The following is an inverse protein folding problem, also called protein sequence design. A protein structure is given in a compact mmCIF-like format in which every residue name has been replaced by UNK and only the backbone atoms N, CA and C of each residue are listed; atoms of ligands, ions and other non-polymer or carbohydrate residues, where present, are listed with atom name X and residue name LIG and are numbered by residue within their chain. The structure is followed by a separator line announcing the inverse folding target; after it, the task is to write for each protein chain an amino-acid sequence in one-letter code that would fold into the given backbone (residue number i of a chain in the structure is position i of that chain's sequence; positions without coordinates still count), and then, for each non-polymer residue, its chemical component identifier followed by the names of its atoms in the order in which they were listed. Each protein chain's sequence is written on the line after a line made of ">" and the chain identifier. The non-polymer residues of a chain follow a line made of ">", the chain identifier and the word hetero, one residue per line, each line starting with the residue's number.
data_IF_815903811088
#
_entry.id   IF_815903811088
#
_cell.length_a   1.000
_cell.length_b   1.000
_cell.length_c   1.000
_cell.angle_alpha   90.00
_cell.angle_beta   90.00
_cell.angle_gamma   90.00
#
_symmetry.space_group_name_H-M   'P 1'
#
loop_
_entity.id
_entity.type
_entity.pdbx_description
1 polymer ?
#
# COMPACT_ATOMS: atom_id res chain seq x y z
N UNK A 1 -9.14 -64.44 -3.60
CA UNK A 1 -7.99 -64.00 -2.85
C UNK A 1 -7.89 -62.18 -3.21
N UNK A 2 -9.31 -61.47 -3.40
CA UNK A 2 -9.10 -60.00 -3.23
C UNK A 2 -9.59 -59.29 -1.99
N UNK A 3 -8.82 -58.85 -1.38
CA UNK A 3 -8.89 -57.86 -0.22
C UNK A 3 -9.38 -56.55 -0.58
N UNK A 4 -10.33 -55.97 0.31
CA UNK A 4 -10.72 -54.30 0.02
C UNK A 4 -9.67 -53.36 0.38
N UNK A 5 -10.08 -51.98 -0.50
CA UNK A 5 -9.35 -51.05 -0.29
C UNK A 5 -9.91 -50.44 1.05
N UNK A 6 -9.28 -50.02 1.69
CA UNK A 6 -9.88 -49.25 2.80
C UNK A 6 -9.87 -47.50 2.41
N UNK A 7 -10.84 -46.91 2.54
CA UNK A 7 -11.29 -45.89 2.39
C UNK A 7 -10.95 -44.79 3.68
N UNK A 8 -9.31 -44.08 3.39
CA UNK A 8 -8.69 -43.37 4.20
C UNK A 8 -9.94 -42.14 3.93
N UNK A 9 -10.13 -41.46 5.23
CA UNK A 9 -11.13 -40.47 5.53
C UNK A 9 -10.06 -39.31 5.39
N UNK A 10 -10.30 -38.26 4.68
CA UNK A 10 -10.00 -37.03 4.52
C UNK A 10 -10.16 -35.84 6.23
N UNK A 11 -9.41 -36.30 7.01
CA UNK A 11 -9.87 -35.07 7.88
C UNK A 11 -9.39 -33.51 7.15
N UNK A 12 -10.73 -32.45 7.55
CA UNK A 12 -10.39 -31.10 7.03
C UNK A 12 -9.44 -30.49 8.21
N UNK A 13 -8.35 -30.36 7.91
CA UNK A 13 -7.39 -29.47 8.73
C UNK A 13 -7.66 -28.18 8.89
N UNK A 14 -8.51 -27.50 9.89
CA UNK A 14 -8.54 -26.51 10.33
C UNK A 14 -6.75 -25.88 10.52
N UNK A 15 -6.61 -24.81 9.41
CA UNK A 15 -5.02 -24.52 10.23
C UNK A 15 -5.31 -23.20 11.17
N UNK A 16 -5.28 -23.46 12.49
CA UNK A 16 -5.17 -22.58 13.57
C UNK A 16 -3.28 -22.67 13.86
N UNK A 17 -2.47 -21.81 12.51
CA UNK A 17 -1.37 -21.30 13.38
C UNK A 17 -1.35 -20.24 14.39
N UNK A 18 -0.03 -21.06 15.20
CA UNK A 18 0.02 -20.43 16.56
C UNK A 18 1.18 -20.06 16.46
N UNK A 19 1.74 -18.71 16.63
CA UNK A 19 2.92 -18.08 16.91
C UNK A 19 3.97 -17.50 17.59
N UNK A 20 4.92 -18.31 17.82
CA UNK A 20 5.48 -17.89 18.73
C UNK A 20 5.61 -16.46 18.99
N UNK A 21 5.81 -15.71 19.89
CA UNK A 21 6.36 -14.68 20.10
C UNK A 21 7.97 -14.11 19.54
N UNK A 22 8.63 -15.00 19.22
CA UNK A 22 10.60 -15.82 19.14
C UNK A 22 10.32 -15.50 18.18
N UNK A 23 9.05 -16.09 17.17
CA UNK A 23 9.09 -16.31 15.44
C UNK A 23 8.87 -14.91 14.85
N UNK A 24 7.62 -14.04 15.96
CA UNK A 24 7.80 -12.67 15.50
C UNK A 24 9.29 -11.67 15.06
N UNK A 25 9.96 -11.73 15.91
CA UNK A 25 11.22 -11.41 16.06
C UNK A 25 12.13 -11.80 15.16
N UNK A 26 12.10 -12.53 14.28
CA UNK A 26 12.11 -13.11 12.94
C UNK A 26 12.34 -12.92 11.80
N UNK A 27 10.95 -12.38 11.39
CA UNK A 27 10.07 -11.94 10.28
C UNK A 27 10.13 -10.89 10.05
N UNK A 28 10.18 -9.72 11.25
CA UNK A 28 10.53 -8.27 10.78
C UNK A 28 11.86 -7.64 10.20
N UNK A 29 11.84 -7.24 9.28
CA UNK A 29 13.31 -6.46 9.38
C UNK A 29 13.24 -5.18 10.07
N UNK A 30 14.51 -4.96 10.64
CA UNK A 30 14.74 -4.07 12.07
C UNK A 30 14.37 -2.94 10.92
N UNK A 31 13.23 -2.37 11.42
CA UNK A 31 12.56 -1.29 10.53
C UNK A 31 10.98 -0.47 11.61
N UNK A 32 11.15 0.31 12.48
CA UNK A 32 10.40 0.90 13.34
C UNK A 32 8.86 0.55 12.84
N UNK A 33 8.02 0.63 13.75
CA UNK A 33 6.50 0.40 13.39
C UNK A 33 5.91 1.90 14.01
N UNK A 34 5.23 2.30 12.86
CA UNK A 34 3.92 3.79 13.23
C UNK A 34 2.89 3.25 12.91
N UNK A 35 2.21 3.75 14.19
CA UNK A 35 0.62 3.24 14.91
C UNK A 35 -0.02 4.96 14.39
N UNK A 36 -0.91 5.12 14.04
CA UNK A 36 -1.66 6.51 13.79
C UNK A 36 -3.14 6.72 14.60
N UNK A 37 -3.62 7.20 15.56
CA UNK A 37 -5.20 7.44 15.99
C UNK A 37 -5.38 8.72 15.91
N UNK A 38 -6.39 9.33 16.20
CA UNK A 38 -7.51 10.32 15.97
C UNK A 38 -7.36 11.46 16.43
N UNK A 39 -5.89 11.51 17.63
CA UNK A 39 -5.86 12.83 18.65
C UNK A 39 -4.27 12.38 18.91
N UNK A 40 -3.79 11.51 18.32
CA UNK A 40 -2.12 11.10 19.03
C UNK A 40 -1.89 9.86 18.21
N UNK A 41 -0.71 10.45 17.62
CA UNK A 41 0.57 9.46 17.26
C UNK A 41 0.91 8.78 18.35
N UNK A 42 1.55 7.34 17.53
CA UNK A 42 2.40 6.12 18.42
C UNK A 42 3.44 5.78 17.22
N UNK A 43 4.48 6.16 17.92
CA UNK A 43 5.48 5.32 17.02
C UNK A 43 6.69 4.61 17.65
N UNK A 44 7.06 3.59 17.02
CA UNK A 44 8.19 2.57 17.36
C UNK A 44 7.95 1.51 17.61
N UNK A 45 8.31 0.23 17.34
CA UNK A 45 9.01 -0.93 18.20
C UNK A 45 10.32 -0.85 17.28
N UNK A 46 11.14 -0.94 18.53
CA UNK A 46 12.41 -0.79 18.26
C UNK A 46 13.15 -2.32 18.46
N UNK A 47 13.48 -3.35 17.97
CA UNK A 47 13.58 -4.46 17.97
C UNK A 47 15.22 -4.88 17.91
N UNK A 48 15.97 -4.92 18.78
CA UNK A 48 17.55 -5.01 18.67
C UNK A 48 18.10 -5.86 17.96
N UNK A 49 18.76 -5.71 17.08
CA UNK A 49 19.42 -7.01 16.23
C UNK A 49 20.43 -7.80 16.89
N UNK A 50 20.04 -9.20 16.13
CA UNK A 50 20.50 -10.46 16.56
C UNK A 50 21.47 -10.62 17.65
N UNK A 51 21.28 -11.73 18.19
CA UNK A 51 21.16 -12.65 19.47
C UNK A 51 20.94 -12.06 20.84
N UNK A 52 20.20 -13.14 21.19
CA UNK A 52 19.63 -13.56 22.64
C UNK A 52 19.50 -12.11 23.87
N UNK A 53 17.40 -12.36 24.22
CA UNK A 53 17.93 -11.34 25.10
C UNK A 53 17.11 -9.87 24.70
N UNK A 54 15.50 -10.30 24.58
CA UNK A 54 14.79 -8.77 23.63
C UNK A 54 14.77 -7.83 25.32
N UNK A 55 15.48 -7.43 25.83
CA UNK A 55 15.44 -6.30 26.55
C UNK A 55 15.08 -5.04 26.39
N UNK A 56 13.65 -4.55 27.15
CA UNK A 56 13.29 -2.96 27.26
C UNK A 56 12.44 -2.59 26.05
N UNK A 57 10.55 -3.12 25.64
CA UNK A 57 10.15 -2.11 24.84
C UNK A 57 9.91 -0.68 25.25
N UNK A 58 10.80 0.28 24.64
CA UNK A 58 10.82 1.38 24.66
C UNK A 58 9.80 2.28 23.16
N UNK A 59 8.42 2.32 23.46
CA UNK A 59 7.75 2.84 23.15
C UNK A 59 7.37 3.70 22.77
N UNK A 60 7.18 4.69 21.80
CA UNK A 60 7.55 6.17 21.70
C UNK A 60 5.87 6.42 21.00
N UNK A 61 5.06 7.80 22.28
CA UNK A 61 3.89 8.72 21.57
C UNK A 61 4.47 9.43 20.95
N UNK A 62 4.50 9.95 19.95
CA UNK A 62 4.20 11.17 19.06
C UNK A 62 3.39 12.35 19.16
N UNK A 63 2.99 13.41 19.67
CA UNK A 63 1.10 13.80 19.75
C UNK A 63 2.02 14.67 18.01
N UNK A 64 0.59 15.34 17.93
CA UNK A 64 0.20 16.28 17.00
C UNK A 64 1.37 17.29 16.67
N UNK A 65 1.57 18.09 17.37
CA UNK A 65 2.46 18.81 17.48
C UNK A 65 4.08 18.47 17.48
N UNK A 66 4.37 17.04 16.96
CA UNK A 66 6.00 16.72 17.21
C UNK A 66 6.46 16.58 18.67
N UNK A 67 5.73 16.66 19.39
CA UNK A 67 6.37 16.12 20.65
C UNK A 67 6.35 14.47 20.89
N UNK A 68 7.49 14.20 21.30
CA UNK A 68 7.42 12.75 21.70
C UNK A 68 7.21 12.83 23.38
N UNK A 69 6.35 11.48 23.99
CA UNK A 69 6.73 11.36 25.02
C UNK A 69 6.52 9.50 25.05
N UNK A 70 8.00 9.24 26.05
CA UNK A 70 8.51 8.14 26.05
C UNK A 70 7.09 7.04 27.39
N UNK A 71 6.83 5.72 26.57
CA UNK A 71 5.89 5.42 26.38
C UNK A 71 5.16 4.65 28.18
N UNK A 72 5.97 5.44 29.09
CA UNK A 72 5.29 5.33 30.73
C UNK A 72 4.23 6.26 30.67
N UNK A 73 4.31 7.79 30.24
CA UNK A 73 3.32 8.61 29.73
C UNK A 73 2.16 8.59 28.79
N UNK A 74 2.01 7.60 27.78
CA UNK A 74 1.68 7.59 26.34
C UNK A 74 0.22 6.50 26.69
N UNK A 75 0.16 5.54 27.93
CA UNK A 75 0.00 4.75 28.02
C UNK A 75 -2.22 4.89 28.14
N UNK A 76 -2.34 5.86 29.00
CA UNK A 76 -3.74 6.83 29.01
C UNK A 76 -4.34 6.86 27.58
N UNK A 77 -3.59 7.46 27.07
CA UNK A 77 -4.30 7.97 25.33
C UNK A 77 -4.61 6.90 24.55
N UNK A 78 -3.38 5.78 24.93
CA UNK A 78 -3.52 4.22 24.31
C UNK A 78 -4.76 3.43 24.93
N UNK A 79 -4.92 3.29 26.07
CA UNK A 79 -6.44 3.06 26.87
C UNK A 79 -7.66 3.53 26.40
N UNK A 80 -7.50 4.86 26.44
CA UNK A 80 -8.73 5.93 25.67
C UNK A 80 -8.90 5.12 24.40
N UNK A 81 -7.97 5.01 23.34
CA UNK A 81 -7.82 5.13 21.82
C UNK A 81 -8.60 2.90 22.21
N UNK A 82 -7.77 2.39 22.78
CA UNK A 82 -8.26 1.32 23.16
C UNK A 82 -10.05 0.78 23.35
N UNK A 83 -10.49 1.65 24.53
CA UNK A 83 -11.82 1.73 25.12
C UNK A 83 -12.64 2.25 24.08
N UNK A 84 -12.24 3.03 22.78
CA UNK A 84 -13.23 3.34 21.93
C UNK A 84 -13.87 2.57 20.61
N UNK A 85 -12.84 1.29 19.98
CA UNK A 85 -13.03 0.47 19.42
C UNK A 85 -11.99 -0.64 19.60
N UNK A 86 -12.05 -2.18 19.05
CA UNK A 86 -10.91 -2.81 19.17
C UNK A 86 -9.80 -2.29 17.89
N UNK A 87 -8.92 -2.60 18.20
CA UNK A 87 -8.02 -2.15 17.34
C UNK A 87 -6.97 -3.45 17.00
N UNK A 88 -6.95 -3.46 15.55
CA UNK A 88 -6.15 -4.70 15.03
C UNK A 88 -5.10 -4.02 14.26
N UNK A 89 -3.48 -4.29 14.30
CA UNK A 89 -2.34 -3.86 13.65
C UNK A 89 -1.88 -5.23 12.79
N UNK A 90 -1.95 -4.88 10.96
CA UNK A 90 -1.23 -5.72 10.20
C UNK A 90 0.13 -5.64 10.87
N UNK A 91 0.89 -6.88 10.58
CA UNK A 91 2.22 -7.44 11.31
C UNK A 91 2.50 -8.13 9.78
N UNK A 92 1.82 -8.80 9.10
CA UNK A 92 2.58 -9.71 7.99
C UNK A 92 1.70 -9.49 6.81
N UNK A 93 2.27 -10.42 5.74
CA UNK A 93 1.29 -10.59 4.65
C UNK A 93 1.05 -11.98 4.04
N UNK A 94 0.33 -12.56 3.40
CA UNK A 94 -0.19 -13.72 2.62
C UNK A 94 0.34 -13.27 1.12
N UNK A 95 1.17 -15.21 0.95
CA UNK A 95 1.61 -14.91 -1.19
C UNK A 95 0.60 -13.94 -1.99
N UNK A 96 -0.32 -14.23 -1.53
CA UNK A 96 -2.01 -13.51 -2.60
C UNK A 96 -1.75 -12.00 -2.27
N UNK A 97 -0.95 -11.89 -1.45
CA UNK A 97 -1.01 -10.27 -1.05
C UNK A 97 -2.16 -9.73 0.02
N UNK A 98 -2.75 -10.72 0.86
CA UNK A 98 -3.89 -10.47 2.50
C UNK A 98 -3.17 -10.19 3.10
N UNK A 99 -3.36 -8.77 3.83
CA UNK A 99 -2.53 -8.57 5.02
C UNK A 99 -3.73 -9.57 6.51
N UNK A 100 -2.26 -9.84 7.04
CA UNK A 100 -2.15 -10.44 8.28
C UNK A 100 -2.72 -9.68 9.72
N UNK A 101 -3.19 -9.83 10.76
CA UNK A 101 -3.50 -8.99 11.66
C UNK A 101 -3.44 -9.45 12.97
N UNK A 102 -2.98 -8.63 14.00
CA UNK A 102 -3.34 -8.95 15.49
C UNK A 102 -4.39 -7.99 16.38
N UNK A 103 -4.61 -8.10 17.27
CA UNK A 103 -5.21 -7.16 17.84
C UNK A 103 -4.58 -6.88 19.06
N UNK A 104 -4.43 -5.48 19.37
CA UNK A 104 -3.24 -4.78 19.78
C UNK A 104 -3.65 -4.98 21.45
N UNK A 105 -5.06 -5.65 22.17
CA UNK A 105 -5.26 -5.79 23.16
C UNK A 105 -4.33 -6.93 23.53
N UNK A 106 -4.20 -7.75 22.93
CA UNK A 106 -3.32 -9.27 22.87
C UNK A 106 -2.16 -9.24 22.96
N UNK A 107 -1.73 -8.34 22.00
CA UNK A 107 -0.15 -7.77 21.79
C UNK A 107 0.21 -6.90 23.15
N UNK A 108 -0.43 -6.29 23.87
CA UNK A 108 -0.59 -5.80 24.79
C UNK A 108 0.09 -6.27 26.12
N UNK A 109 -1.09 -7.73 26.45
CA UNK A 109 -0.99 -8.18 27.34
C UNK A 109 0.55 -8.76 27.65
N UNK A 110 1.10 -8.82 28.61
CA UNK A 110 2.24 -9.06 28.97
C UNK A 110 1.84 -10.55 29.15
N UNK A 111 2.09 -11.51 28.24
CA UNK A 111 1.40 -12.81 27.96
C UNK A 111 2.50 -13.52 26.86
N UNK A 112 3.36 -14.78 27.72
CA UNK A 112 3.66 -15.89 26.93
C UNK A 112 2.62 -16.67 25.73
N UNK A 113 1.62 -15.49 25.71
CA UNK A 113 0.52 -16.56 24.82
C UNK A 113 1.19 -16.30 23.35
N UNK A 114 0.70 -17.65 22.90
CA UNK A 114 0.67 -16.89 21.59
C UNK A 114 -0.38 -15.92 20.36
N UNK A 115 0.00 -14.83 19.85
CA UNK A 115 -1.00 -14.47 19.59
C UNK A 115 -1.59 -14.77 17.91
N UNK A 116 -3.00 -14.56 18.23
CA UNK A 116 -4.11 -14.87 17.24
C UNK A 116 -3.94 -14.02 16.15
N UNK A 117 -3.92 -14.55 14.73
CA UNK A 117 -3.65 -13.74 13.29
C UNK A 117 -4.71 -13.90 12.69
N UNK A 118 -5.38 -12.77 12.57
CA UNK A 118 -6.26 -12.78 11.67
C UNK A 118 -6.28 -11.75 10.03
N UNK A 119 -7.11 -12.55 9.36
CA UNK A 119 -6.47 -11.69 7.91
C UNK A 119 -7.85 -11.19 7.62
N UNK A 120 -7.37 -10.30 6.73
CA UNK A 120 -7.86 -8.85 5.95
C UNK A 120 -9.41 -8.96 6.26
N UNK A 121 -10.24 -10.33 5.62
CA UNK A 121 -11.61 -10.77 5.06
C UNK A 121 -12.01 -10.72 6.94
N UNK A 122 -11.64 -11.25 7.80
CA UNK A 122 -11.90 -11.45 9.15
C UNK A 122 -12.27 -10.28 9.82
N UNK A 123 -11.01 -9.23 9.86
CA UNK A 123 -11.20 -7.68 10.93
C UNK A 123 -11.94 -6.82 9.81
N UNK A 124 -12.23 -6.87 8.50
CA UNK A 124 -12.89 -6.23 8.32
C UNK A 124 -14.50 -6.06 8.71
N UNK A 125 -14.64 -7.51 8.80
CA UNK A 125 -16.38 -7.72 9.47
C UNK A 125 -16.15 -6.92 10.74
N UNK A 126 -15.51 -6.64 11.27
CA UNK A 126 -15.57 -6.02 12.40
C UNK A 126 -15.65 -4.51 12.50
N UNK A 127 -16.52 -3.88 13.87
CA UNK A 127 -16.44 -2.64 13.66
C UNK A 127 -15.35 -2.26 14.88
N UNK A 128 -14.11 -2.28 13.89
CA UNK A 128 -12.55 -2.32 14.49
C UNK A 128 -11.82 -0.98 13.38
N UNK A 129 -10.55 -0.56 14.54
CA UNK A 129 -10.00 0.11 14.00
C UNK A 129 -8.82 -0.61 13.38
N UNK A 130 -8.29 -0.26 12.35
CA UNK A 130 -7.31 -1.18 11.42
C UNK A 130 -6.15 -0.13 11.24
N UNK A 131 -4.46 -0.86 11.44
CA UNK A 131 -3.68 0.17 11.79
C UNK A 131 -2.60 -0.72 11.03
N UNK A 132 -2.24 0.11 10.24
CA UNK A 132 -1.36 -0.16 9.19
C UNK A 132 -0.04 0.56 8.78
N UNK A 133 1.33 -0.94 9.46
CA UNK A 133 2.59 -0.44 9.73
C UNK A 133 2.73 0.79 8.57
N UNK A 134 3.43 1.93 9.10
CA UNK A 134 4.00 2.92 8.32
C UNK A 134 5.65 2.97 8.49
N UNK A 135 6.41 2.86 7.81
CA UNK A 135 7.93 3.09 8.01
C UNK A 135 8.22 4.80 8.26
N UNK A 136 9.25 4.65 9.38
CA UNK A 136 9.91 5.73 9.39
C UNK A 136 10.80 6.51 8.40
N UNK A 137 10.23 7.75 7.59
CA UNK A 137 10.87 8.49 6.65
C UNK A 137 12.73 8.41 7.23
N UNK A 138 13.16 7.57 6.67
CA UNK A 138 14.35 7.13 6.82
C UNK A 138 14.84 8.15 5.76
N UNK A 139 15.29 9.65 5.50
CA UNK A 139 16.26 10.09 5.10
C UNK A 139 17.36 9.93 4.62
N UNK A 140 16.85 8.50 3.97
CA UNK A 140 18.20 8.05 3.20
C UNK A 140 18.58 8.77 1.84
N UNK A 141 20.13 9.57 1.58
CA UNK A 141 20.37 9.92 0.30
C UNK A 141 19.66 9.10 -0.56
N UNK A 142 18.87 9.35 -1.15
CA UNK A 142 17.88 9.25 -2.18
C UNK A 142 18.66 8.74 -4.08
N UNK A 143 18.69 8.04 -4.85
CA UNK A 143 19.27 8.14 -6.09
C UNK A 143 18.73 9.71 -6.70
N UNK A 144 19.65 10.79 -7.00
CA UNK A 144 18.89 11.76 -7.77
C UNK A 144 17.74 11.67 -8.33
N UNK A 145 16.86 12.27 -7.18
CA UNK A 145 15.49 13.27 -7.08
C UNK A 145 15.57 13.86 -9.17
N UNK A 146 14.52 13.43 -9.99
CA UNK A 146 14.61 14.94 -11.03
C UNK A 146 14.52 15.80 -10.58
N UNK A 147 15.91 16.58 -10.91
CA UNK A 147 15.72 18.18 -10.56
C UNK A 147 14.62 19.19 -11.36
N UNK A 148 13.61 19.44 -10.14
CA UNK A 148 12.20 19.96 -10.09
C UNK A 148 11.94 19.37 -8.86
N UNK A 149 11.96 19.11 -7.73
CA UNK A 149 11.50 18.53 -6.28
C UNK A 149 10.09 19.82 -6.04
N UNK A 150 8.92 19.23 -6.62
CA UNK A 150 7.96 20.07 -6.35
C UNK A 150 8.04 19.74 -5.37
N UNK A 151 8.12 20.85 -4.01
CA UNK A 151 7.60 21.12 -2.88
C UNK A 151 6.04 21.16 -3.55
N UNK A 152 5.19 19.97 -2.11
CA UNK A 152 4.21 20.78 -2.20
C UNK A 152 3.20 20.81 -1.00
N UNK A 153 4.21 21.11 -0.08
CA UNK A 153 4.02 21.99 0.84
C UNK A 153 2.36 23.15 1.37
N UNK A 154 2.29 23.36 0.01
CA UNK A 154 0.63 24.12 0.05
C UNK A 154 -0.44 22.95 -0.58
N UNK A 155 0.07 22.13 -1.24
CA UNK A 155 -1.45 21.16 -1.87
C UNK A 155 -1.32 19.68 -0.87
N UNK A 156 -0.17 19.59 -0.32
CA UNK A 156 0.51 17.90 0.29
C UNK A 156 1.03 18.24 1.68
N UNK A 157 -0.10 19.45 2.55
CA UNK A 157 0.77 19.50 3.85
C UNK A 157 0.96 18.29 4.42
N UNK A 158 0.60 16.74 3.79
CA UNK A 158 0.80 15.89 4.97
C UNK A 158 0.15 15.84 6.06
N UNK A 159 -0.91 16.03 6.52
CA UNK A 159 -1.48 15.84 7.43
C UNK A 159 -1.69 14.57 8.06
N UNK A 160 -1.89 14.54 9.38
CA UNK A 160 -1.54 13.49 10.69
C UNK A 160 -2.18 12.43 10.24
N UNK A 161 -3.54 12.58 9.53
CA UNK A 161 -5.07 11.53 9.32
C UNK A 161 -4.53 10.77 7.68
N UNK A 162 -3.39 11.29 6.56
CA UNK A 162 -3.28 11.27 5.55
C UNK A 162 -1.95 9.90 5.56
N UNK A 163 -2.23 9.46 4.86
CA UNK A 163 -1.21 7.72 4.44
C UNK A 163 -1.11 8.14 2.67
N UNK A 164 -0.03 9.14 2.50
CA UNK A 164 0.02 8.94 0.87
C UNK A 164 1.04 9.56 0.42
N UNK A 165 1.73 9.09 -0.32
CA UNK A 165 2.94 9.84 -1.20
C UNK A 165 2.40 10.31 -3.05
N UNK A 166 3.57 11.07 -3.26
CA UNK A 166 3.19 11.72 -4.73
C UNK A 166 4.49 10.85 -5.19
N UNK A 167 4.11 10.28 -6.62
CA UNK A 167 5.11 10.02 -7.36
C UNK A 167 5.87 10.65 -8.58
N UNK A 168 6.84 11.44 -8.08
CA UNK A 168 7.04 12.70 -8.65
C UNK A 168 7.62 12.24 -10.31
N UNK A 169 8.54 11.06 -10.34
CA UNK A 169 8.98 10.48 -11.70
C UNK A 169 7.37 10.47 -12.91
N UNK A 170 6.16 10.06 -12.35
CA UNK A 170 4.65 10.07 -12.64
C UNK A 170 4.21 10.97 -13.15
N UNK A 171 4.42 11.89 -11.88
CA UNK A 171 3.54 13.37 -12.16
C UNK A 171 4.22 14.26 -13.38
N UNK A 172 3.44 15.06 -14.02
CA UNK A 172 3.84 16.00 -15.06
C UNK A 172 3.50 17.55 -14.30
N UNK A 173 2.69 17.47 -13.06
CA UNK A 173 3.26 18.97 -12.44
C UNK A 173 2.16 18.93 -11.06
N UNK A 174 2.29 20.42 -10.48
CA UNK A 174 1.67 20.37 -9.09
C UNK A 174 -0.27 20.22 -8.94
N UNK A 175 -0.68 20.19 -9.94
CA UNK A 175 -2.30 19.90 -9.82
C UNK A 175 -2.37 18.45 -10.76
N UNK A 176 -0.84 17.86 -11.78
CA UNK A 176 -1.14 17.00 -12.07
C UNK A 176 -0.57 15.66 -11.47
N UNK A 177 -0.60 14.72 -10.38
CA UNK A 177 -0.05 14.35 -9.48
C UNK A 177 -0.44 13.30 -9.68
N UNK A 178 0.38 12.17 -9.59
CA UNK A 178 -0.38 10.49 -9.17
C UNK A 178 0.26 10.31 -8.07
N UNK A 179 -0.69 9.80 -7.34
CA UNK A 179 -0.90 9.62 -6.09
C UNK A 179 -1.25 8.35 -5.73
N UNK A 180 -0.01 7.81 -4.78
CA UNK A 180 -0.19 6.61 -4.01
C UNK A 180 -0.80 6.80 -2.70
N UNK A 181 -2.02 6.16 -2.71
CA UNK A 181 -2.65 6.66 -1.18
C UNK A 181 -3.15 5.25 -0.50
N UNK A 182 -3.46 5.12 0.58
CA UNK A 182 -4.09 4.06 1.42
C UNK A 182 -5.81 4.45 1.13
N UNK A 183 -6.54 3.45 1.41
CA UNK A 183 -8.48 3.67 1.55
C UNK A 183 -8.67 4.84 2.25
N UNK A 184 -8.02 4.54 3.57
CA UNK A 184 -8.53 5.77 4.63
C UNK A 184 -8.42 6.89 4.51
N UNK A 185 -7.32 7.18 4.10
CA UNK A 185 -6.97 8.94 3.24
C UNK A 185 -7.98 9.39 2.47
N UNK A 186 -8.40 8.39 1.19
CA UNK A 186 -9.68 8.85 -0.25
C UNK A 186 -10.72 8.72 0.69
N UNK A 187 -11.11 8.11 1.66
CA UNK A 187 -12.46 8.06 2.33
C UNK A 187 -12.77 8.92 3.68
N UNK A 188 -11.52 9.70 4.12
CA UNK A 188 -11.42 10.53 4.69
C UNK A 188 -12.35 12.00 4.57
N UNK A 189 -12.51 12.83 4.82
CA UNK A 189 -12.80 14.35 4.59
C UNK A 189 -11.65 15.24 5.34
N UNK A 190 -10.34 15.97 4.06
CA UNK A 190 -9.47 16.24 3.90
C UNK A 190 -9.26 17.50 3.52
N UNK A 191 -10.02 18.57 4.57
CA UNK A 191 -9.69 19.96 3.77
C UNK A 191 -8.55 20.60 4.05
N UNK A 192 -8.01 19.76 4.76
CA UNK A 192 -6.54 20.51 4.77
C UNK A 192 -5.06 19.85 3.53
N UNK A 193 -6.31 19.29 2.90
CA UNK A 193 -5.09 18.59 1.30
C UNK A 193 -5.67 19.22 0.25
N UNK A 194 -5.25 20.06 -0.12
CA UNK A 194 -5.93 20.90 -1.50
C UNK A 194 -5.59 20.01 -2.83
N UNK A 195 -4.44 19.18 -2.61
CA UNK A 195 -4.19 18.31 -3.72
C UNK A 195 -5.66 17.34 -4.37
N UNK A 196 -5.93 16.82 -3.30
CA UNK A 196 -7.57 15.84 -3.74
C UNK A 196 -8.31 16.99 -3.93
N UNK A 197 -8.28 17.73 -4.17
CA UNK A 197 -9.36 18.43 -4.91
C UNK A 197 -9.07 18.72 -6.50
N UNK A 198 -7.66 18.50 -6.60
CA UNK A 198 -7.51 18.21 -8.41
C UNK A 198 -7.64 16.57 -8.94
N UNK A 199 -8.35 15.71 -7.83
CA UNK A 199 -7.79 14.68 -8.50
C UNK A 199 -9.10 14.27 -9.25
N UNK A 200 -8.99 13.89 -10.59
CA UNK A 200 -9.92 13.38 -11.57
C UNK A 200 -10.37 12.07 -11.78
N UNK A 201 -9.30 11.09 -10.89
CA UNK A 201 -9.16 9.75 -11.56
C UNK A 201 -9.16 8.92 -9.93
N UNK A 202 -9.53 7.90 -9.59
CA UNK A 202 -9.69 6.73 -8.47
C UNK A 202 -9.64 5.98 -9.35
N UNK A 203 -8.05 5.08 -8.68
CA UNK A 203 -8.36 3.79 -9.37
C UNK A 203 -8.25 3.34 -8.38
N UNK A 204 -8.87 2.03 -8.00
CA UNK A 204 -9.43 1.48 -6.80
C UNK A 204 -9.08 0.04 -7.09
N UNK A 205 -7.88 -0.72 -6.44
CA UNK A 205 -6.82 -1.57 -6.50
C UNK A 205 -7.47 -2.60 -5.52
N UNK A 206 -8.09 -2.24 -4.88
CA UNK A 206 -8.65 -3.44 -3.88
C UNK A 206 -10.08 -3.73 -3.79
N UNK A 207 -11.53 -3.38 -4.42
CA UNK A 207 -12.31 -3.87 -4.51
C UNK A 207 -12.71 -3.70 -6.18
N UNK A 208 -13.53 -4.81 -6.50
CA UNK A 208 -14.04 -4.94 -7.50
C UNK A 208 -15.37 -3.95 -8.02
N UNK A 209 -16.31 -3.54 -7.08
CA UNK A 209 -17.19 -3.25 -7.29
C UNK A 209 -17.30 -1.96 -5.97
N UNK A 210 -17.33 -0.45 -5.65
CA UNK A 210 -17.23 0.67 -4.80
C UNK A 210 -18.40 1.77 -5.80
N UNK A 211 -18.92 2.22 -4.76
CA UNK A 211 -19.26 4.11 -4.91
C UNK A 211 -17.98 4.91 -4.95
N UNK A 212 -18.27 6.06 -5.94
CA UNK A 212 -17.33 7.13 -5.94
C UNK A 212 -17.61 7.82 -4.61
N UNK A 213 -19.41 8.32 -4.05
CA UNK A 213 -19.26 8.55 -2.74
C UNK A 213 -18.56 8.16 -1.67
N UNK A 214 -17.59 6.91 -2.09
CA UNK A 214 -17.19 6.88 -0.68
C UNK A 214 -15.51 7.49 -0.28
N UNK A 215 -15.39 8.04 -1.59
CA UNK A 215 -14.26 8.79 -1.30
C UNK A 215 -14.20 10.38 -1.04
N UNK A 216 -14.56 10.93 -0.07
CA UNK A 216 -14.69 11.79 0.81
C UNK A 216 -13.44 12.93 0.90
N UNK A 217 -12.21 12.49 0.40
CA UNK A 217 -10.72 13.31 0.12
C UNK A 217 -10.88 14.25 -1.00
N UNK A 218 -11.30 13.83 -1.78
CA UNK A 218 -11.91 14.60 -3.06
C UNK A 218 -12.99 15.61 -2.95
N UNK A 219 -12.29 16.92 -3.54
CA UNK A 219 -13.18 18.20 -3.90
C UNK A 219 -14.45 17.81 -3.98
N UNK A 220 -15.40 18.82 -3.53
CA UNK A 220 -16.88 18.94 -4.06
C UNK A 220 -16.67 19.40 -5.84
N UNK A 221 -15.74 20.10 -6.25
CA UNK A 221 -16.10 20.63 -7.49
C UNK A 221 -16.50 19.85 -8.39
N UNK A 222 -15.44 18.68 -8.72
CA UNK A 222 -15.80 17.76 -9.92
C UNK A 222 -16.15 15.90 -9.36
N UNK A 223 -16.80 15.37 -9.42
CA UNK A 223 -16.70 14.15 -9.04
C UNK A 223 -15.73 13.27 -9.90
N UNK A 224 -14.78 12.62 -9.18
CA UNK A 224 -13.72 11.74 -10.27
C UNK A 224 -14.46 10.79 -10.69
N UNK A 225 -13.68 10.47 -11.74
CA UNK A 225 -13.52 8.93 -12.27
C UNK A 225 -13.27 8.24 -11.40
N UNK A 226 -13.54 6.89 -11.53
CA UNK A 226 -13.60 5.39 -10.99
C UNK A 226 -13.70 3.93 -11.36
N UNK A 227 -12.19 4.06 -11.46
CA UNK A 227 -11.68 2.18 -11.90
C UNK A 227 -11.67 1.49 -10.95
N UNK A 228 -12.83 0.32 -10.71
CA UNK A 228 -12.46 -0.94 -9.51
C UNK A 228 -12.16 -2.10 -10.15
N UNK A 229 -10.86 -2.21 -9.67
CA UNK A 229 -10.64 -3.75 -10.09
C UNK A 229 -9.74 -4.51 -8.35
N UNK A 230 -10.59 -5.78 -8.07
CA UNK A 230 -9.58 -6.52 -7.17
C UNK A 230 -8.08 -7.22 -7.75
N UNK A 231 -7.36 -6.15 -7.68
CA UNK A 231 -6.00 -6.63 -8.60
C UNK A 231 -5.56 -8.09 -7.67
N UNK A 232 -5.51 -8.17 -6.25
CA UNK A 232 -5.60 -9.36 -5.42
C UNK A 232 -6.07 -10.67 -6.37
N UNK A 233 -7.35 -10.37 -7.18
CA UNK A 233 -8.47 -11.91 -7.58
C UNK A 233 -7.58 -11.83 -9.14
N UNK A 234 -6.60 -11.14 -9.34
CA UNK A 234 -6.24 -11.31 -11.06
C UNK A 234 -5.56 -12.53 -11.33
N UNK A 235 -4.64 -13.06 -10.49
CA UNK A 235 -4.03 -14.58 -10.38
C UNK A 235 -4.96 -15.79 -10.86
N UNK A 236 -6.25 -15.57 -10.77
CA UNK A 236 -7.03 -16.36 -11.50
C UNK A 236 -7.90 -16.27 -12.89
N UNK A 237 -7.32 -14.57 -13.50
CA UNK A 237 -8.62 -14.31 -14.49
C UNK A 237 -7.45 -14.67 -15.93
N UNK A 238 -7.01 -15.32 -15.92
CA UNK A 238 -6.05 -15.70 -17.42
C UNK A 238 -5.73 -13.92 -18.43
N UNK A 239 -6.10 -14.33 -19.74
CA UNK A 239 -5.48 -13.02 -20.83
C UNK A 239 -6.25 -11.51 -20.30
N UNK A 240 -7.47 -11.50 -19.94
CA UNK A 240 -7.98 -10.61 -19.14
C UNK A 240 -7.36 -9.56 -18.51
N UNK A 241 -6.33 -10.45 -17.77
CA UNK A 241 -5.43 -9.43 -17.07
C UNK A 241 -4.72 -7.93 -17.70
N UNK A 242 -4.20 -8.50 -18.81
CA UNK A 242 -3.52 -7.31 -19.47
C UNK A 242 -4.32 -6.36 -19.89
N UNK A 243 -5.41 -6.90 -20.45
CA UNK A 243 -6.51 -5.78 -21.43
C UNK A 243 -7.03 -4.85 -20.03
N UNK A 244 -6.91 -5.33 -18.96
CA UNK A 244 -7.79 -4.56 -17.48
C UNK A 244 -6.68 -3.61 -17.34
N UNK A 245 -5.70 -4.16 -17.16
CA UNK A 245 -4.21 -3.62 -16.85
C UNK A 245 -3.94 -2.34 -17.49
N UNK A 246 -4.26 -2.67 -19.04
CA UNK A 246 -4.06 -1.70 -20.11
C UNK A 246 -4.89 -0.13 -20.17
N UNK A 247 -6.30 -0.85 -19.86
CA UNK A 247 -7.17 0.07 -19.80
C UNK A 247 -6.58 1.07 -18.45
N UNK A 248 -6.20 0.65 -17.14
CA UNK A 248 -5.99 1.59 -16.36
C UNK A 248 -4.53 2.42 -16.41
N UNK A 249 -3.56 1.89 -17.39
CA UNK A 249 -2.75 2.79 -17.60
C UNK A 249 -2.79 3.86 -18.53
N UNK A 250 -3.84 3.61 -19.78
CA UNK A 250 -4.23 4.46 -20.43
C UNK A 250 -4.79 5.48 -19.83
N UNK A 251 -6.03 5.18 -18.82
CA UNK A 251 -6.82 6.50 -18.21
C UNK A 251 -5.71 6.76 -17.05
N UNK A 252 -4.60 6.31 -16.69
CA UNK A 252 -4.11 7.13 -15.86
C UNK A 252 -3.21 8.16 -16.72
N UNK A 253 -2.87 7.65 -17.58
CA UNK A 253 -2.47 9.25 -18.59
C UNK A 253 -2.97 9.82 -19.22
N UNK A 254 -4.44 9.61 -19.61
CA UNK A 254 -5.20 10.65 -20.31
C UNK A 254 -5.08 11.54 -18.61
N UNK A 255 -5.77 11.03 -18.02
CA UNK A 255 -6.37 11.77 -16.90
C UNK A 255 -5.03 13.17 -16.24
N UNK A 256 -3.83 12.67 -15.96
CA UNK A 256 -2.59 13.24 -16.15
C UNK A 256 -2.47 14.08 -17.15
N UNK A 257 -2.59 13.77 -18.57
CA UNK A 257 -1.83 14.73 -19.72
C UNK A 257 -3.13 15.50 -20.15
N UNK A 258 -4.23 14.68 -20.68
CA UNK A 258 -5.33 15.38 -21.56
C UNK A 258 -6.61 16.00 -20.55
N UNK A 259 -6.90 15.42 -19.54
CA UNK A 259 -7.74 15.65 -18.22
C UNK A 259 -7.37 17.14 -17.76
N UNK A 260 -6.00 17.20 -17.86
CA UNK A 260 -5.03 17.86 -16.48
C UNK A 260 -5.11 18.12 -15.14
N UNK A 261 -5.77 16.77 -14.70
CA UNK A 261 -5.88 16.51 -13.00
C UNK A 261 -5.00 15.58 -12.81
N UNK A 262 -5.32 15.40 -11.18
CA UNK A 262 -4.41 14.44 -10.25
C UNK A 262 -4.98 12.80 -10.39
N UNK A 263 -4.47 11.81 -10.26
CA UNK A 263 -5.15 10.63 -10.34
C UNK A 263 -4.08 9.89 -8.69
N UNK A 264 -5.30 9.41 -8.11
CA UNK A 264 -5.33 8.86 -6.96
C UNK A 264 -5.18 6.97 -7.51
N UNK A 265 -4.35 6.17 -7.04
CA UNK A 265 -3.62 4.93 -6.73
C UNK A 265 -4.34 4.43 -5.57
N UNK A 266 -4.56 3.51 -5.12
CA UNK A 266 -4.93 3.53 -3.68
C UNK A 266 -5.68 1.66 -3.66
N UNK A 267 -4.95 1.10 -2.49
CA UNK A 267 -5.88 -0.26 -1.92
C UNK A 267 -5.59 0.13 -0.57
N UNK A 268 -6.08 -1.21 -0.19
CA UNK A 268 -6.57 -0.89 1.22
C UNK A 268 -5.29 0.09 2.10
N UNK A 269 -3.91 -0.35 2.24
CA UNK A 269 -2.49 0.46 2.51
C UNK A 269 -2.32 1.09 1.79
N UNK A 270 -1.94 1.08 0.42
CA UNK A 270 -1.35 1.59 -0.92
C UNK A 270 -0.10 1.29 -1.02
N UNK A 271 0.26 0.12 -0.31
CA UNK A 271 2.10 -0.62 -0.63
C UNK A 271 2.14 -1.50 -1.25
N UNK A 272 0.73 -2.44 -1.72
CA UNK A 272 1.23 -3.57 -2.86
C UNK A 272 0.80 -3.53 -3.97
N UNK A 273 -1.14 -3.47 -4.03
CA UNK A 273 -1.57 -3.40 -5.59
C UNK A 273 -1.40 -2.44 -5.49
N UNK A 274 -1.68 -1.15 -5.11
CA UNK A 274 -1.62 0.17 -5.23
C UNK A 274 -0.37 0.61 -6.59
N UNK A 275 0.84 0.05 -5.56
CA UNK A 275 2.20 0.31 -6.25
C UNK A 275 2.47 -1.00 -7.20
N UNK A 276 1.78 -2.05 -7.09
CA UNK A 276 1.89 -2.75 -8.43
C UNK A 276 1.78 -1.65 -10.03
N UNK A 277 0.30 -1.75 -9.96
CA UNK A 277 -0.34 -0.36 -11.12
C UNK A 277 0.98 0.57 -11.09
N UNK A 278 0.90 1.54 -10.29
CA UNK A 278 1.83 2.77 -10.48
C UNK A 278 3.00 2.06 -10.98
N UNK A 279 3.44 0.93 -10.86
CA UNK A 279 4.96 -0.06 -11.44
C UNK A 279 4.63 -0.25 -13.06
N UNK A 280 3.61 -0.31 -12.65
CA UNK A 280 2.56 -0.77 -14.39
C UNK A 280 2.86 0.55 -15.20
N UNK A 281 2.68 1.62 -14.83
CA UNK A 281 2.33 2.85 -14.86
C UNK A 281 4.07 3.11 -15.65
N UNK A 282 4.98 2.83 -14.89
CA UNK A 282 6.16 2.83 -15.50
C UNK A 282 6.73 2.32 -16.61
N UNK A 283 6.37 1.51 -17.08
CA UNK A 283 6.55 0.47 -17.90
C UNK A 283 5.80 1.00 -19.07
N UNK A 284 4.22 1.01 -18.67
CA UNK A 284 3.36 2.00 -19.89
C UNK A 284 4.50 3.22 -20.49
N UNK A 285 4.90 3.81 -19.78
CA UNK A 285 5.55 4.88 -20.27
C UNK A 285 6.75 4.79 -21.18
N UNK A 286 7.90 3.63 -20.42
CA UNK A 286 8.72 3.77 -21.13
C UNK A 286 8.63 2.75 -22.59
N UNK A 287 7.75 1.84 -22.40
CA UNK A 287 7.50 1.09 -23.52
C UNK A 287 6.51 1.08 -24.31
N UNK A 288 5.59 1.67 -24.01
CA UNK A 288 4.43 2.18 -24.97
C UNK A 288 4.63 3.80 -25.29
N UNK A 289 4.81 4.28 -24.48
CA UNK A 289 4.76 5.69 -24.92
C UNK A 289 6.26 5.85 -25.21
N UNK A 290 7.05 5.49 -24.90
CA UNK A 290 8.87 5.77 -25.52
C UNK A 290 9.37 6.61 -24.64
N UNK A 291 8.55 7.34 -23.34
CA UNK A 291 9.56 7.80 -22.39
C UNK A 291 11.02 6.94 -21.66
N UNK A 292 12.00 7.00 -22.88
CA UNK A 292 13.07 6.14 -22.52
C UNK A 292 14.03 6.90 -21.06
N UNK A 293 13.85 7.65 -20.73
CA UNK A 293 14.22 8.45 -19.49
C UNK A 293 13.16 7.98 -17.88
N UNK A 294 11.94 7.34 -18.59
CA UNK A 294 11.24 6.79 -17.25
C UNK A 294 12.18 5.18 -16.84
N UNK A 295 12.31 4.67 -15.46
CA UNK A 295 12.77 3.49 -15.61
C UNK A 295 12.12 2.59 -15.91
N UNK A 296 12.53 1.44 -16.71
CA UNK A 296 11.95 0.03 -17.00
C UNK A 296 12.50 -1.30 -16.12
N UNK A 297 13.19 -1.16 -15.56
CA UNK A 297 13.76 -2.07 -14.52
C UNK A 297 13.22 -2.72 -13.24
N UNK A 298 12.29 -3.41 -12.82
CA UNK A 298 11.25 -3.57 -11.97
C UNK A 298 12.22 -3.44 -10.65
N UNK A 299 13.23 -3.47 -10.34
CA UNK A 299 13.71 -3.66 -8.72
C UNK A 299 14.57 -2.14 -8.96
N UNK A 300 14.73 -1.50 -10.33
CA UNK A 300 14.71 -0.09 -10.01
C UNK A 300 13.41 0.85 -9.23
N UNK A 301 12.61 0.57 -10.60
CA UNK A 301 11.12 1.12 -10.14
C UNK A 301 10.69 1.01 -8.97
N UNK A 302 10.81 0.06 -8.12
CA UNK A 302 10.56 -0.56 -6.90
C UNK A 302 11.06 -0.03 -5.70
N UNK A 303 12.47 0.63 -6.30
CA UNK A 303 13.35 1.18 -5.32
C UNK A 303 13.29 2.88 -5.07
N UNK A 304 12.66 3.39 -6.43
CA UNK A 304 11.91 4.68 -6.41
C UNK A 304 10.65 4.58 -5.70
N UNK A 305 9.82 3.45 -6.14
CA UNK A 305 8.65 3.67 -5.14
C UNK A 305 9.10 3.63 -3.55
N UNK A 306 10.10 3.21 -3.13
CA UNK A 306 10.35 2.96 -1.83
C UNK A 306 10.87 3.65 -1.20
N UNK A 307 11.51 5.00 -2.48
CA UNK A 307 12.08 6.16 -1.90
C UNK A 307 11.08 7.23 -1.06
N UNK A 308 9.83 7.50 -1.87
CA UNK A 308 8.44 8.23 -1.47
C UNK A 308 7.80 7.53 -0.66
N UNK A 309 7.27 6.20 -0.59
CA UNK A 309 6.69 5.43 0.14
C UNK A 309 7.43 3.99 0.26
N UNK A 310 8.02 4.15 1.82
CA UNK A 310 9.33 2.82 2.25
C UNK A 310 8.65 1.46 2.71
N UNK A 311 7.28 1.69 3.04
CA UNK A 311 6.43 0.17 2.97
C UNK A 311 6.23 -0.19 1.83
N UNK A 312 6.27 0.53 0.95
CA UNK A 312 5.96 -0.21 -0.83
C UNK A 312 6.93 -1.58 -0.87
N UNK A 313 6.04 -2.90 -0.85
CA UNK A 313 6.74 -3.75 -0.60
C UNK A 313 6.34 -4.68 -2.49
N UNK A 314 7.41 -5.28 -3.15
CA UNK A 314 6.84 -5.90 -4.58
C UNK A 314 6.21 -7.21 -4.22
N UNK A 315 5.08 -7.01 -4.01
CA UNK A 315 3.61 -7.95 -4.82
C UNK A 315 3.30 -7.91 -5.95
N UNK A 316 2.59 -8.81 -6.14
CA UNK A 316 1.95 -9.69 -7.63
C UNK A 316 3.06 -9.18 -9.02
N UNK A 317 4.29 -9.85 -8.45
CA UNK A 317 5.25 -9.47 -9.53
C UNK A 317 5.13 -10.49 -10.59
N UNK A 318 3.87 -11.60 -10.82
CA UNK A 318 3.68 -12.02 -11.95
C UNK A 318 2.56 -11.18 -12.95
N UNK A 319 1.66 -10.68 -12.24
CA UNK A 319 0.99 -9.50 -12.59
C UNK A 319 2.22 -8.36 -13.37
N UNK A 320 3.46 -7.94 -12.26
CA UNK A 320 4.11 -6.75 -13.47
C UNK A 320 4.72 -7.56 -14.38
N UNK A 321 4.99 -9.16 -13.96
CA UNK A 321 5.92 -9.53 -15.08
C UNK A 321 5.20 -9.99 -16.98
N UNK A 322 3.89 -9.94 -16.28
CA UNK A 322 2.96 -10.11 -17.92
C UNK A 322 2.97 -9.29 -18.19
N UNK A 323 2.48 -8.22 -17.69
CA UNK A 323 2.62 -6.69 -18.25
C UNK A 323 3.64 -5.97 -18.72
N UNK A 324 4.98 -6.58 -18.20
CA UNK A 324 6.33 -5.90 -19.04
C UNK A 324 6.35 -6.58 -20.06
N UNK A 325 6.22 -7.85 -20.46
CA UNK A 325 6.34 -8.80 -21.54
C UNK A 325 5.37 -8.15 -22.61
N UNK A 326 4.21 -8.03 -22.05
CA UNK A 326 2.87 -7.36 -22.96
C UNK A 326 3.57 -6.06 -23.49
N UNK A 327 4.38 -5.05 -22.69
CA UNK A 327 4.66 -3.68 -23.13
C UNK A 327 5.85 -4.21 -24.15
N UNK A 328 6.45 -4.50 -23.49
CA UNK A 328 7.65 -4.91 -24.53
C UNK A 328 7.52 -5.41 -25.90
N UNK A 329 6.40 -6.79 -26.09
CA UNK A 329 5.71 -6.93 -27.38
C UNK A 329 5.30 -5.83 -28.29
N UNK A 330 4.42 -4.84 -27.40
CA UNK A 330 3.73 -3.66 -28.27
C UNK A 330 4.81 -2.98 -28.57
N UNK A 331 6.02 -2.87 -28.18
CA UNK A 331 6.76 -1.59 -28.50
C UNK A 331 7.56 -2.45 -29.66
N UNK A 332 7.52 -3.65 -29.82
CA UNK A 332 8.50 -4.15 -30.88
C UNK A 332 7.36 -4.31 -32.01
N UNK A 333 6.09 -4.60 -31.97
CA UNK A 333 5.58 -4.74 -32.85
C UNK A 333 5.07 -3.26 -33.74
N UNK A 334 5.03 -2.44 -32.87
CA UNK A 334 5.08 -0.64 -33.31
C UNK A 334 6.67 -0.48 -34.08
N UNK A 335 7.63 -0.64 -33.92
CA UNK A 335 9.30 -0.60 -34.71
C UNK A 335 8.63 -1.46 -35.69
N UNK A 336 8.12 -2.65 -35.67
CA UNK A 336 8.48 -3.54 -37.15
C UNK A 336 7.56 -2.81 -37.89
N UNK A 337 6.11 -2.12 -37.71
CA UNK A 337 5.31 -1.46 -38.75
C UNK A 337 5.89 -0.10 -39.01
N UNK A 338 6.42 0.56 -38.29
CA UNK A 338 7.19 1.64 -38.72
C UNK A 338 8.14 1.21 -39.79
N UNK A 339 9.30 0.56 -39.65
CA UNK A 339 9.90 0.14 -40.56
C UNK A 339 9.44 -0.38 -41.87
N UNK A 340 8.45 -1.21 -41.66
CA UNK A 340 7.66 -1.54 -42.85
C UNK A 340 7.22 -0.44 -43.81
N UNK A 341 6.85 0.74 -43.36
CA UNK A 341 6.09 1.51 -43.83
C UNK A 341 7.55 2.85 -44.00
N UNK A 342 8.87 2.67 -44.10
CA UNK A 342 9.60 3.66 -44.25
C UNK A 342 10.20 3.29 -46.07
#
# INVERSE_FOLDING_TARGET
>A
NSKPINKTKISKNKLCGKVSCRALASIIPSSMLRVLFKDTTISALELPGRTGVVEAWRWRVIYSDGSAKDWENGQEDLRRIMNEKEVYISVDQESDGQHLFVKLSEAWGNSNKALTLFNEAQVKKLDCNLLYARPVVVQSASPSIPLGSWDYPDLAPHGYMTNYSIVPWLSLGRTQALILSDEQTLCSSLSSEPIFDHVTLIVNCHEDHCSVSKYRACGKKKTPELISHAVHRWFSHGPNVVAKNDNIQKAIWHHLNSVQGSVAVHCLAGIHRAACIVACQFLFRHYIMGHTQIESDPALIYKHLKSVRPAVSPAYLDILRQYQNHCIRQAALRRANELTTQ
#
